data_IF_293921124385
#
_entry.id   IF_293921124385
#
_cell.length_a   1.000
_cell.length_b   1.000
_cell.length_c   1.000
_cell.angle_alpha   90.00
_cell.angle_beta   90.00
_cell.angle_gamma   90.00
#
_symmetry.space_group_name_H-M   'P 1'
#
loop_
_entity.id
_entity.type
_entity.pdbx_description
1 polymer ?
#
# COMPACT_ATOMS: atom_id res chain seq x y z
N UNK A 1 -3.33 -6.25 -12.09
CA UNK A 1 -2.42 -5.30 -11.81
C UNK A 1 -1.14 -6.36 -12.43
N UNK A 2 -0.80 -7.98 -11.52
CA UNK A 2 0.19 -8.66 -11.45
C UNK A 2 0.82 -8.94 -12.64
N UNK A 3 -0.69 -9.69 -13.01
CA UNK A 3 -0.31 -9.95 -14.74
C UNK A 3 0.41 -8.98 -15.87
N UNK A 4 0.23 -7.92 -15.83
CA UNK A 4 0.47 -6.37 -16.54
C UNK A 4 1.71 -5.83 -16.34
N UNK A 5 1.88 -5.21 -15.15
CA UNK A 5 2.83 -4.29 -15.08
C UNK A 5 4.27 -5.52 -13.92
N UNK A 6 5.33 -5.00 -14.50
CA UNK A 6 6.62 -5.60 -13.82
C UNK A 6 6.82 -5.18 -12.80
N UNK A 7 6.61 -4.99 -11.73
CA UNK A 7 6.52 -4.60 -10.78
C UNK A 7 6.02 -5.25 -9.53
N UNK A 8 7.05 -4.55 -8.24
CA UNK A 8 6.37 -5.74 -7.41
C UNK A 8 5.17 -4.93 -6.19
N UNK A 9 4.36 -5.31 -6.41
CA UNK A 9 3.08 -5.40 -5.79
C UNK A 9 2.55 -5.81 -4.23
N UNK A 10 2.59 -4.73 -3.90
CA UNK A 10 2.41 -4.10 -2.29
C UNK A 10 0.72 -4.18 -1.85
N UNK A 11 -0.46 -4.92 -1.21
CA UNK A 11 -1.31 -5.08 -0.94
C UNK A 11 -1.59 -4.79 0.40
N UNK A 12 -2.70 -3.95 0.62
CA UNK A 12 -3.65 -3.04 1.27
C UNK A 12 -4.40 -4.45 2.02
N UNK A 13 -3.89 -5.63 2.91
CA UNK A 13 -4.78 -6.40 3.95
C UNK A 13 -5.81 -6.20 5.03
N UNK A 14 -6.03 -5.10 4.70
CA UNK A 14 -6.90 -4.50 5.60
C UNK A 14 -6.33 -5.02 7.30
N UNK A 15 -7.62 -5.30 7.94
CA UNK A 15 -7.42 -6.13 9.56
C UNK A 15 -7.06 -7.39 9.48
N UNK A 16 -6.83 -8.19 8.34
CA UNK A 16 -6.90 -9.81 7.82
C UNK A 16 -8.85 -10.20 7.56
N UNK A 17 -9.66 -8.90 7.46
CA UNK A 17 -11.00 -9.66 7.10
C UNK A 17 -11.28 -10.73 7.93
N UNK A 18 -11.20 -10.36 9.76
CA UNK A 18 -11.79 -10.73 10.60
C UNK A 18 -10.83 -11.53 11.83
N UNK A 19 -10.60 -12.56 12.22
CA UNK A 19 -9.73 -12.90 13.10
C UNK A 19 -8.48 -13.73 12.50
N UNK A 20 -7.76 -14.14 13.26
CA UNK A 20 -6.48 -14.43 12.55
C UNK A 20 -6.52 -15.87 11.82
N UNK A 21 -7.68 -16.72 11.91
CA UNK A 21 -7.80 -17.76 10.47
C UNK A 21 -7.74 -17.39 9.61
N UNK A 22 -8.76 -16.16 9.44
CA UNK A 22 -9.41 -15.27 8.31
C UNK A 22 -7.89 -14.73 7.99
N UNK A 23 -7.09 -13.85 8.85
CA UNK A 23 -5.72 -13.77 8.17
C UNK A 23 -5.14 -14.37 7.39
N UNK A 24 -4.80 -15.93 8.04
CA UNK A 24 -4.44 -16.86 7.16
C UNK A 24 -4.82 -17.69 5.52
N UNK A 25 -6.03 -17.29 5.75
CA UNK A 25 -6.75 -17.21 4.31
C UNK A 25 -6.62 -16.38 3.30
N UNK A 26 -6.49 -14.88 3.85
CA UNK A 26 -6.13 -13.78 3.03
C UNK A 26 -4.68 -13.39 2.25
N UNK A 27 -3.61 -14.06 3.22
CA UNK A 27 -2.40 -14.27 2.97
C UNK A 27 -2.39 -15.31 1.62
N UNK A 28 -2.80 -16.38 1.82
CA UNK A 28 -2.92 -17.30 0.87
C UNK A 28 -3.31 -16.73 -0.60
N UNK A 29 -4.55 -16.01 -0.22
CA UNK A 29 -4.94 -15.69 -1.65
C UNK A 29 -4.87 -14.21 -2.36
N UNK A 30 -3.72 -13.70 -1.46
CA UNK A 30 -3.27 -12.28 -1.76
C UNK A 30 -1.88 -13.26 -2.56
N UNK A 31 -1.44 -13.56 -2.19
CA UNK A 31 -0.25 -14.43 -2.35
C UNK A 31 -0.45 -15.01 -3.47
N UNK A 32 -1.19 -15.86 -3.88
CA UNK A 32 -1.49 -16.74 -4.92
C UNK A 32 -1.94 -15.94 -6.05
N UNK A 33 -3.01 -14.05 -5.51
CA UNK A 33 -2.55 -13.16 -6.95
C UNK A 33 -1.01 -12.84 -7.70
N UNK A 34 -0.35 -13.12 -6.73
CA UNK A 34 1.40 -13.02 -7.24
C UNK A 34 1.80 -11.41 -6.64
N UNK A 35 1.08 -10.94 -5.56
CA UNK A 35 1.51 -9.70 -4.19
C UNK A 35 3.24 -10.60 -4.33
N UNK A 36 3.75 -9.29 -4.28
CA UNK A 36 5.31 -9.57 -3.47
C UNK A 36 5.22 -9.05 -1.80
N UNK A 37 4.40 -8.46 -1.12
CA UNK A 37 4.31 -8.00 0.28
C UNK A 37 2.88 -7.58 0.61
N UNK A 38 2.20 -8.10 1.88
CA UNK A 38 1.06 -7.78 2.18
C UNK A 38 1.14 -7.17 3.73
N UNK A 39 0.05 -5.91 3.44
CA UNK A 39 0.10 -5.35 5.22
C UNK A 39 -1.04 -5.77 6.03
N UNK A 40 -1.06 -6.06 7.29
CA UNK A 40 -2.11 -6.06 7.97
C UNK A 40 -2.21 -5.67 8.98
N UNK A 41 -3.61 -4.85 9.26
CA UNK A 41 -3.43 -3.62 10.42
C UNK A 41 -4.35 -3.75 11.56
N UNK A 42 -3.66 -3.15 12.75
CA UNK A 42 -4.81 -3.05 14.04
C UNK A 42 -5.79 -2.18 13.94
N UNK A 43 -6.43 -1.61 13.20
CA UNK A 43 -7.11 -0.79 13.14
C UNK A 43 -8.75 -1.62 13.14
N UNK A 44 -9.49 -1.55 13.94
CA UNK A 44 -11.13 -2.15 13.65
C UNK A 44 -11.89 -1.46 12.30
N UNK A 45 -12.20 -2.29 11.85
CA UNK A 45 -12.90 -2.13 10.19
C UNK A 45 -14.78 -1.69 11.01
N UNK A 46 -14.64 -0.35 10.54
CA UNK A 46 -15.94 0.20 11.02
C UNK A 46 -17.05 -0.13 9.87
N UNK A 47 -17.86 -0.29 10.86
CA UNK A 47 -19.47 -0.63 10.78
C UNK A 47 -19.68 -0.25 9.10
N UNK A 48 -19.70 1.59 9.23
CA UNK A 48 -20.44 1.93 7.99
C UNK A 48 -19.22 3.36 7.82
N UNK A 49 -19.73 3.52 5.99
CA UNK A 49 -18.84 4.42 5.87
C UNK A 49 -19.03 5.96 6.29
N UNK A 50 -17.93 6.89 7.00
CA UNK A 50 -18.68 7.95 7.55
C UNK A 50 -19.24 7.63 9.27
N UNK A 51 -18.82 6.45 9.67
CA UNK A 51 -19.26 6.03 11.09
C UNK A 51 -18.24 6.39 12.20
N UNK A 52 -18.54 6.07 13.36
CA UNK A 52 -17.90 6.48 14.36
C UNK A 52 -16.33 4.99 14.07
N UNK A 53 -15.29 5.95 14.65
CA UNK A 53 -14.06 5.08 14.42
C UNK A 53 -13.67 4.27 15.72
N UNK A 54 -14.06 2.71 15.33
CA UNK A 54 -13.46 2.24 16.57
C UNK A 54 -12.55 1.75 17.06
N UNK A 55 -11.46 2.69 16.98
CA UNK A 55 -9.92 2.49 16.90
C UNK A 55 -9.00 1.16 17.07
N UNK A 56 -8.54 0.89 17.80
CA UNK A 56 -7.78 -0.05 17.43
C UNK A 56 -7.95 -1.67 18.34
N UNK A 57 -7.65 -2.92 17.72
CA UNK A 57 -7.91 -4.05 18.51
C UNK A 57 -6.51 -4.44 19.39
N UNK A 58 -6.73 -4.78 21.09
CA UNK A 58 -6.03 -5.33 21.75
C UNK A 58 -4.37 -5.61 20.70
N UNK A 59 -3.19 -4.98 21.50
CA UNK A 59 -1.97 -6.13 21.13
C UNK A 59 -1.78 -6.99 20.87
N UNK A 60 -2.26 -7.78 21.73
CA UNK A 60 -2.62 -9.33 21.48
C UNK A 60 -3.12 -10.12 20.76
N UNK A 61 -4.06 -9.63 20.22
CA UNK A 61 -5.01 -9.79 18.87
C UNK A 61 -3.89 -9.45 18.17
N UNK A 62 -3.64 -8.70 17.67
CA UNK A 62 -2.58 -8.26 16.34
C UNK A 62 -1.52 -9.22 16.17
N UNK A 63 -1.06 -9.05 17.80
CA UNK A 63 0.43 -10.07 17.41
C UNK A 63 -0.70 -11.38 16.85
N UNK A 64 -1.39 -11.84 16.99
CA UNK A 64 -2.14 -13.54 17.02
C UNK A 64 -2.37 -13.09 15.63
N UNK A 65 -2.76 -12.37 15.01
CA UNK A 65 -2.94 -12.25 13.27
C UNK A 65 -1.72 -12.02 12.92
N UNK A 66 -0.50 -11.30 13.26
CA UNK A 66 0.92 -11.47 12.25
C UNK A 66 1.36 -13.04 12.25
N UNK A 67 1.51 -13.07 13.39
CA UNK A 67 2.24 -14.68 13.68
C UNK A 67 1.14 -15.88 12.73
N UNK A 68 0.23 -15.17 12.53
CA UNK A 68 -0.89 -16.30 11.68
C UNK A 68 -0.56 -15.70 9.88
N UNK A 69 -0.50 -14.77 9.79
CA UNK A 69 -0.16 -14.18 8.52
C UNK A 69 1.20 -14.82 8.14
N UNK A 70 2.48 -14.97 8.71
CA UNK A 70 3.97 -15.46 8.68
C UNK A 70 3.84 -16.66 8.60
N UNK A 71 3.43 -17.23 9.22
CA UNK A 71 2.25 -18.95 8.98
C UNK A 71 1.95 -19.12 8.03
N UNK A 72 0.80 -18.31 7.43
CA UNK A 72 0.13 -19.13 6.34
C UNK A 72 0.73 -18.89 4.75
N UNK A 73 1.93 -18.15 5.23
CA UNK A 73 2.72 -17.58 3.85
C UNK A 73 3.53 -19.15 3.22
N UNK A 74 3.64 -19.19 1.46
CA UNK A 74 3.67 -20.48 1.35
C UNK A 74 4.94 -19.72 0.83
N UNK A 75 5.26 -18.58 0.21
CA UNK A 75 6.67 -18.35 -0.84
C UNK A 75 7.46 -17.67 0.24
N UNK A 76 8.07 -17.91 0.76
CA UNK A 76 9.55 -17.35 1.39
C UNK A 76 9.94 -15.42 0.90
N UNK A 77 9.61 -15.19 -0.06
CA UNK A 77 9.76 -13.76 -0.76
C UNK A 77 8.65 -12.91 -0.23
N UNK A 78 7.58 -13.64 -0.11
CA UNK A 78 6.16 -12.47 -0.11
C UNK A 78 6.32 -11.94 1.50
N UNK A 79 6.40 -10.16 1.69
CA UNK A 79 6.83 -10.26 2.88
C UNK A 79 5.46 -9.77 3.59
N UNK A 80 5.51 -9.51 4.73
CA UNK A 80 4.27 -9.65 5.44
C UNK A 80 4.97 -7.86 6.30
N UNK A 81 3.86 -7.25 6.14
CA UNK A 81 4.42 -5.93 6.96
C UNK A 81 2.96 -5.76 7.91
N UNK A 82 3.69 -5.55 9.55
CA UNK A 82 3.11 -5.23 10.43
C UNK A 82 2.36 -3.23 10.03
N UNK A 83 0.88 -3.27 9.92
CA UNK A 83 0.88 -1.95 10.02
C UNK A 83 -0.07 -1.29 11.16
N UNK A 84 0.40 -0.28 11.48
CA UNK A 84 -0.23 0.36 12.92
C UNK A 84 -0.54 1.73 13.24
N UNK A 85 -1.92 2.29 13.68
CA UNK A 85 -2.09 3.41 13.25
C UNK A 85 -2.08 4.00 15.14
N UNK A 86 -1.29 3.35 15.65
CA UNK A 86 -1.28 3.31 17.21
C UNK A 86 -0.97 5.25 17.37
N UNK A 87 0.21 5.68 16.45
CA UNK A 87 0.57 7.27 16.30
C UNK A 87 -1.02 7.94 17.02
N UNK A 88 -1.99 7.14 16.18
CA UNK A 88 -3.25 8.42 16.17
C UNK A 88 -4.15 8.20 17.26
N UNK A 89 -3.68 7.47 18.04
CA UNK A 89 -4.84 6.41 19.07
C UNK A 89 -4.45 6.48 20.25
N UNK A 90 -3.20 6.58 20.55
CA UNK A 90 -2.18 6.42 21.84
C UNK A 90 -1.10 7.14 22.00
N UNK A 91 -0.78 7.16 23.02
CA UNK A 91 0.40 8.02 23.37
C UNK A 91 1.51 7.52 22.82
N UNK A 92 2.86 7.92 22.74
CA UNK A 92 4.10 7.49 21.60
C UNK A 92 4.62 6.52 22.43
N UNK A 93 4.66 6.36 23.78
CA UNK A 93 5.19 5.26 24.60
C UNK A 93 4.45 3.89 24.32
N UNK A 94 2.76 3.85 24.37
CA UNK A 94 2.02 3.11 24.03
C UNK A 94 2.26 2.51 22.49
N UNK A 95 2.55 3.30 21.44
CA UNK A 95 2.69 2.91 20.18
C UNK A 95 3.84 2.02 20.02
N UNK A 96 5.08 2.94 20.70
CA UNK A 96 6.42 2.03 21.11
C UNK A 96 6.25 0.71 21.66
N UNK A 97 5.33 0.50 22.69
CA UNK A 97 5.22 -0.92 23.16
C UNK A 97 4.61 -1.78 22.07
N UNK A 98 3.65 -1.62 21.43
CA UNK A 98 3.01 -2.40 20.37
C UNK A 98 4.09 -3.06 19.03
N UNK A 99 5.03 -1.34 18.57
CA UNK A 99 5.86 -2.23 17.60
C UNK A 99 6.83 -2.85 18.21
N UNK A 100 7.56 -2.86 19.13
CA UNK A 100 8.29 -3.87 19.73
C UNK A 100 7.74 -5.05 19.68
N UNK A 101 6.41 -5.39 20.16
CA UNK A 101 6.59 -7.02 19.55
C UNK A 101 5.52 -7.11 18.75
N UNK A 102 5.10 -6.33 17.60
CA UNK A 102 4.88 -6.51 16.26
C UNK A 102 6.42 -6.84 15.79
N UNK A 103 7.26 -5.98 16.27
CA UNK A 103 8.59 -6.88 15.68
C UNK A 103 9.26 -8.15 16.01
N UNK A 104 8.15 -8.84 16.70
CA UNK A 104 9.02 -10.02 17.26
C UNK A 104 8.09 -11.07 16.67
N UNK A 105 6.78 -10.91 15.70
CA UNK A 105 6.45 -11.79 15.61
C UNK A 105 6.25 -12.53 14.16
N UNK A 106 7.60 -12.32 13.62
CA UNK A 106 8.08 -12.30 12.34
C UNK A 106 7.61 -11.81 10.52
N UNK A 107 6.79 -10.69 10.81
CA UNK A 107 6.29 -9.80 9.96
C UNK A 107 8.21 -9.16 9.64
N UNK A 108 8.45 -8.80 8.40
CA UNK A 108 9.54 -8.21 8.30
C UNK A 108 9.38 -6.72 8.02
N UNK A 109 8.84 -6.30 7.73
CA UNK A 109 8.68 -4.43 7.87
C UNK A 109 6.92 -4.20 8.66
N UNK A 110 7.53 -2.66 8.83
CA UNK A 110 6.49 -2.32 9.79
C UNK A 110 5.99 -0.92 9.35
N UNK A 111 4.79 -0.45 8.57
CA UNK A 111 3.99 0.43 8.18
C UNK A 111 3.53 1.26 9.58
N UNK A 112 3.97 2.81 9.28
CA UNK A 112 3.38 3.34 9.87
C UNK A 112 2.44 4.22 9.47
N UNK A 113 1.21 4.97 9.73
CA UNK A 113 0.21 5.35 10.10
C UNK A 113 0.15 6.73 11.39
N UNK A 114 -0.07 7.75 10.66
CA UNK A 114 -0.31 8.54 11.57
C UNK A 114 0.34 9.14 12.53
N UNK A 115 1.81 9.18 11.78
CA UNK A 115 3.10 9.50 12.00
C UNK A 115 3.48 11.57 11.99
N UNK A 116 3.40 12.27 12.72
CA UNK A 116 3.18 13.71 13.08
C UNK A 116 4.53 14.56 13.02
N UNK A 117 5.89 13.71 13.58
CA UNK A 117 6.94 14.61 13.91
C UNK A 117 8.33 13.70 13.60
N UNK A 118 9.30 14.11 13.82
CA UNK A 118 10.48 13.29 13.83
C UNK A 118 10.95 13.00 14.98
N UNK A 119 10.71 13.27 15.84
CA UNK A 119 11.17 12.49 17.59
C UNK A 119 10.13 11.49 17.49
N UNK A 120 8.94 11.44 16.86
CA UNK A 120 8.36 9.78 16.93
C UNK A 120 8.84 9.14 15.98
N UNK A 121 9.40 9.90 14.82
CA UNK A 121 9.92 8.52 13.88
C UNK A 121 11.25 7.78 14.21
N UNK A 122 12.59 9.03 14.83
CA UNK A 122 13.34 8.55 15.69
C UNK A 122 13.01 7.65 16.88
N UNK A 123 12.20 7.90 17.40
CA UNK A 123 12.22 6.94 18.83
C UNK A 123 11.52 5.61 18.01
N UNK A 124 10.70 5.62 16.98
CA UNK A 124 10.59 4.39 16.77
C UNK A 124 11.23 3.37 16.19
N UNK A 125 12.27 4.40 15.26
CA UNK A 125 13.93 3.37 14.62
C UNK A 125 14.54 3.05 15.42
N UNK A 126 14.89 3.46 16.88
CA UNK A 126 15.42 3.01 18.08
C UNK A 126 14.32 1.68 18.75
N UNK A 127 13.35 1.41 18.69
CA UNK A 127 12.59 0.31 19.34
C UNK A 127 12.46 -1.23 18.26
N UNK A 128 12.92 -0.97 16.96
CA UNK A 128 12.31 -2.15 15.84
C UNK A 128 13.72 -1.94 14.59
N UNK A 129 14.62 -3.29 14.82
CA UNK A 129 15.58 -2.99 13.50
C UNK A 129 15.08 -3.45 12.19
N UNK A 130 13.11 -3.42 12.38
CA UNK A 130 12.56 -3.91 10.91
C UNK A 130 12.72 -2.40 10.14
N UNK A 131 12.76 -2.57 8.53
CA UNK A 131 12.55 -1.80 7.38
C UNK A 131 11.35 -0.90 7.89
N UNK A 132 11.53 0.43 7.88
CA UNK A 132 9.82 1.15 8.00
C UNK A 132 9.26 1.93 6.61
N UNK A 133 7.89 1.80 6.90
CA UNK A 133 6.97 2.04 5.90
C UNK A 133 6.48 3.37 6.42
N UNK A 134 6.23 4.73 5.83
CA UNK A 134 5.73 5.88 6.40
C UNK A 134 4.69 6.08 5.31
N UNK A 135 2.99 5.77 5.68
CA UNK A 135 2.20 6.36 4.97
C UNK A 135 2.10 7.98 4.97
N UNK A 136 2.04 8.67 4.00
CA UNK A 136 1.37 10.39 3.90
C UNK A 136 1.94 11.23 5.43
N UNK A 137 2.91 11.12 5.49
CA UNK A 137 3.70 11.68 6.73
C UNK A 137 3.42 13.53 6.44
N UNK A 138 4.11 14.34 7.24
CA UNK A 138 4.27 15.84 6.95
C UNK A 138 5.02 15.93 6.54
N UNK A 139 4.36 17.33 5.36
CA UNK A 139 5.04 17.39 4.01
C UNK A 139 7.27 17.71 4.50
N UNK A 140 7.48 18.87 5.87
CA UNK A 140 8.71 19.05 6.14
C UNK A 140 9.41 17.57 6.65
N UNK A 141 9.08 16.34 6.48
CA UNK A 141 9.07 14.82 7.06
C UNK A 141 8.73 14.21 5.68
N UNK A 142 8.15 14.57 4.72
CA UNK A 142 7.71 13.45 3.54
C UNK A 142 9.24 13.95 2.10
N UNK A 143 9.54 15.45 2.20
CA UNK A 143 10.56 16.02 1.28
C UNK A 143 11.51 15.59 1.70
N UNK A 144 11.96 15.20 3.13
CA UNK A 144 13.28 15.06 3.61
C UNK A 144 14.12 13.90 3.16
N UNK A 145 13.91 13.60 1.97
CA UNK A 145 14.41 11.84 1.97
C UNK A 145 15.93 11.17 2.73
N UNK A 146 16.33 11.82 2.67
CA UNK A 146 18.06 12.30 3.92
C UNK A 146 17.20 11.89 4.93
N UNK A 147 16.56 12.18 5.67
CA UNK A 147 16.47 12.47 7.25
C UNK A 147 15.30 10.55 7.00
N UNK A 148 14.04 10.61 5.97
CA UNK A 148 13.97 9.21 6.20
C UNK A 148 14.48 8.18 6.21
N UNK A 149 15.46 8.20 5.03
CA UNK A 149 16.59 7.05 5.03
C UNK A 149 17.65 6.70 6.19
N UNK A 150 17.83 7.56 7.37
CA UNK A 150 18.87 7.85 8.00
C UNK A 150 17.90 7.01 8.96
N UNK A 151 16.71 7.33 9.04
CA UNK A 151 15.94 6.57 10.22
C UNK A 151 14.84 5.45 9.77
N UNK A 152 15.31 4.70 8.66
CA UNK A 152 15.08 3.22 8.42
C UNK A 152 13.59 3.23 7.79
N UNK A 153 13.85 4.43 7.55
CA UNK A 153 12.40 4.23 6.45
C UNK A 153 12.84 3.89 4.65
N UNK A 154 12.40 2.97 4.23
CA UNK A 154 12.35 2.40 2.81
C UNK A 154 11.83 2.31 1.75
N UNK A 155 10.33 2.60 2.27
CA UNK A 155 9.59 2.59 1.42
C UNK A 155 8.50 3.76 2.15
N UNK A 156 8.48 5.17 1.00
CA UNK A 156 7.35 6.27 1.28
C UNK A 156 6.13 6.05 0.63
N UNK A 157 4.72 5.90 0.97
CA UNK A 157 3.52 6.14 0.91
C UNK A 157 2.95 7.42 0.16
N UNK A 158 2.72 7.89 -1.04
CA UNK A 158 2.11 9.40 -0.92
C UNK A 158 0.55 8.99 -1.44
N UNK A 159 0.07 8.17 -0.97
CA UNK A 159 -1.34 7.84 -0.67
C UNK A 159 -2.00 7.77 -2.67
N UNK A 160 -3.23 8.08 -3.02
CA UNK A 160 -3.42 7.74 -4.13
C UNK A 160 -4.17 8.85 -5.30
N UNK A 161 -2.38 10.06 -5.31
CA UNK A 161 -2.83 11.30 -6.16
C UNK A 161 -3.02 10.92 -7.44
N UNK A 162 -2.54 9.87 -7.98
CA UNK A 162 -2.65 9.48 -9.51
C UNK A 162 -4.17 8.63 -9.88
N UNK A 163 -4.97 8.48 -8.73
CA UNK A 163 -6.24 8.23 -9.01
C UNK A 163 -6.96 9.63 -9.01
N UNK A 164 -6.83 10.62 -8.15
CA UNK A 164 -7.56 11.68 -8.63
C UNK A 164 -7.19 12.45 -9.53
N UNK A 165 -6.53 12.33 -10.26
CA UNK A 165 -5.35 13.11 -11.57
C UNK A 165 -6.41 12.29 -12.55
N UNK A 166 -6.58 10.68 -12.71
CA UNK A 166 -7.30 9.84 -13.43
C UNK A 166 -8.82 10.34 -13.69
N UNK A 167 -9.23 10.47 -12.48
CA UNK A 167 -10.87 10.72 -12.20
C UNK A 167 -11.54 12.38 -12.84
N UNK A 168 -10.53 13.36 -12.25
CA UNK A 168 -10.61 14.71 -13.10
C UNK A 168 -10.53 14.93 -14.17
N UNK A 169 -9.27 13.83 -15.25
CA UNK A 169 -8.92 14.32 -16.50
C UNK A 169 -10.21 13.24 -17.38
N UNK A 170 -10.34 12.27 -16.79
CA UNK A 170 -12.25 12.05 -17.21
C UNK A 170 -13.35 12.83 -17.37
N UNK A 171 -13.38 13.38 -15.85
CA UNK A 171 -14.41 14.24 -16.11
C UNK A 171 -14.60 15.79 -17.02
N UNK A 172 -13.26 16.22 -16.78
CA UNK A 172 -13.03 17.13 -17.72
C UNK A 172 -13.46 17.11 -19.20
N UNK A 173 -13.02 15.75 -19.77
CA UNK A 173 -13.35 15.65 -21.34
C UNK A 173 -14.74 15.24 -21.36
N UNK A 174 -15.34 14.66 -20.80
CA UNK A 174 -16.60 14.09 -20.59
C UNK A 174 -17.69 15.43 -20.16
N UNK A 175 -17.31 16.64 -19.62
CA UNK A 175 -17.66 17.76 -19.24
C UNK A 175 -17.74 18.53 -20.26
N UNK A 176 -16.63 18.70 -21.27
CA UNK A 176 -16.29 19.81 -22.35
C UNK A 176 -17.31 18.96 -23.36
N UNK A 177 -17.44 17.55 -23.70
CA UNK A 177 -18.39 16.97 -24.41
C UNK A 177 -19.66 17.75 -23.99
N UNK A 178 -20.27 17.56 -22.93
CA UNK A 178 -21.68 17.63 -22.38
C UNK A 178 -21.76 19.33 -22.76
N UNK A 179 -20.41 20.27 -22.53
CA UNK A 179 -21.18 21.35 -23.00
C UNK A 179 -20.74 21.69 -24.15
N UNK A 180 -20.96 21.20 -24.88
CA UNK A 180 -20.77 21.21 -26.45
C UNK A 180 -19.39 21.36 -27.51
N UNK A 181 -18.66 21.16 -26.68
CA UNK A 181 -16.95 21.08 -26.87
C UNK A 181 -16.58 19.86 -28.00
N UNK A 182 -15.75 20.16 -28.58
CA UNK A 182 -15.25 18.89 -29.31
C UNK A 182 -13.99 18.23 -28.62
N UNK A 183 -14.51 17.14 -28.99
CA UNK A 183 -12.45 15.90 -28.18
C UNK A 183 -11.22 16.09 -28.89
N UNK A 184 -11.38 17.23 -30.09
CA UNK A 184 -10.04 17.93 -30.86
C UNK A 184 -9.49 19.16 -30.15
N UNK A 185 -10.39 19.30 -29.21
CA UNK A 185 -10.09 20.58 -27.97
C UNK A 185 -9.07 20.14 -27.28
N UNK A 186 -8.64 19.02 -27.05
CA UNK A 186 -8.73 18.63 -25.38
C UNK A 186 -7.02 17.45 -26.04
N UNK A 187 -7.14 17.38 -27.05
CA UNK A 187 -6.29 16.59 -27.89
C UNK A 187 -4.45 16.49 -26.94
N UNK A 188 -4.13 17.92 -26.53
CA UNK A 188 -2.78 18.23 -25.68
C UNK A 188 -3.36 17.37 -24.31
N UNK A 189 -4.50 16.92 -23.81
CA UNK A 189 -4.36 16.37 -22.53
C UNK A 189 -4.69 14.32 -23.07
N UNK A 190 -4.59 14.72 -23.86
CA UNK A 190 -4.60 12.63 -24.08
C UNK A 190 -3.38 12.13 -24.12
N UNK A 191 -3.72 10.89 -23.83
CA UNK A 191 -2.45 10.04 -24.06
C UNK A 191 -1.92 10.14 -25.50
N UNK A 192 -0.62 9.89 -25.70
CA UNK A 192 0.17 9.89 -27.24
C UNK A 192 0.09 8.51 -27.42
N UNK A 193 -0.27 8.41 -28.84
CA UNK A 193 -0.31 7.43 -29.78
C UNK A 193 0.60 5.85 -29.12
N UNK A 194 2.51 6.86 -29.18
CA UNK A 194 2.96 5.96 -28.56
C UNK A 194 3.17 5.70 -26.76
N UNK A 195 2.37 6.09 -26.40
CA UNK A 195 1.77 6.13 -25.06
C UNK A 195 1.04 5.09 -25.07
N UNK A 196 -0.12 5.04 -25.61
CA UNK A 196 -0.47 3.87 -25.94
C UNK A 196 -0.40 2.62 -25.83
N UNK A 197 0.37 2.58 -27.17
CA UNK A 197 1.24 1.20 -27.73
C UNK A 197 2.09 0.62 -26.36
N UNK A 198 2.53 1.84 -26.07
CA UNK A 198 3.31 1.08 -24.92
C UNK A 198 2.97 -0.03 -23.83
N UNK A 199 2.06 1.53 -23.14
CA UNK A 199 0.75 0.97 -21.63
C UNK A 199 0.05 -0.67 -22.65
N UNK A 200 -0.46 -0.69 -23.87
CA UNK A 200 -1.41 -2.11 -24.11
C UNK A 200 -0.17 -3.14 -24.47
N UNK A 201 1.37 -2.70 -24.44
CA UNK A 201 2.01 -4.15 -24.70
C UNK A 201 2.04 -4.09 -26.33
N UNK A 202 1.99 -3.45 -27.30
CA UNK A 202 1.22 -3.70 -28.49
C UNK A 202 2.53 -4.33 -29.08
N UNK A 203 3.78 -3.88 -29.12
CA UNK A 203 5.10 -4.72 -29.61
C UNK A 203 5.19 -5.74 -29.44
N UNK A 204 4.95 -6.24 -28.17
CA UNK A 204 5.26 -7.07 -27.66
C UNK A 204 4.03 -8.67 -28.52
N UNK A 205 2.98 -7.75 -28.36
CA UNK A 205 1.84 -8.52 -29.30
C UNK A 205 2.37 -8.88 -30.52
N UNK A 206 2.35 -7.87 -31.26
CA UNK A 206 3.04 -7.98 -32.59
C UNK A 206 4.37 -9.25 -32.62
N UNK A 207 4.94 -9.15 -32.41
CA UNK A 207 6.31 -9.65 -32.02
C UNK A 207 5.34 -11.27 -31.35
N UNK A 208 5.18 -11.26 -30.87
CA UNK A 208 4.37 -12.94 -29.94
C UNK A 208 3.37 -13.45 -31.69
N UNK A 209 2.96 -12.46 -31.75
CA UNK A 209 1.58 -12.75 -33.32
C UNK A 209 2.50 -13.15 -34.90
N UNK A 210 3.61 -12.57 -34.78
CA UNK A 210 4.61 -12.62 -35.87
C UNK A 210 5.16 -14.29 -35.86
N UNK A 211 5.51 -14.55 -34.59
CA UNK A 211 6.60 -15.59 -34.20
C UNK A 211 5.39 -17.11 -34.16
N UNK A 212 4.17 -16.93 -33.57
CA UNK A 212 3.10 -17.73 -32.96
C UNK A 212 2.21 -18.55 -34.15
N UNK A 213 1.76 -17.31 -34.35
CA UNK A 213 0.47 -17.40 -35.50
C UNK A 213 1.38 -17.53 -37.27
N UNK A 214 0.89 -18.65 -37.23
CA UNK A 214 1.10 -19.27 -39.38
C UNK A 214 0.22 -19.16 -39.60
N UNK A 215 0.61 -18.66 -40.88
CA UNK A 215 -0.78 -18.48 -42.40
C UNK A 215 -0.53 -19.61 -43.00
#
# INVERSE_FOLDING_TARGET
>A
ITRMADVSLMLDGEDGFGNALSVMRTVRELEAAGVAAIEIEDNIAPERLNGDDPGLISTAEQVGKLEAAVAARVDPATVIVARTAALSYESLEAALKRIRVYAQTGAEAIRLVGLQTREQLEAIHHVTPLPLTVLSPPVDIRDDHAFLAATGVKILMLGNPVFAMAVKSIYDGLKHLKDGGAMEELLDQQASAELLQWVNRTEEILRLQQQYLRS
#
